data_IF_568239443660
#
_entry.id   IF_568239443660
#
_cell.length_a   1.000
_cell.length_b   1.000
_cell.length_c   1.000
_cell.angle_alpha   90.00
_cell.angle_beta   90.00
_cell.angle_gamma   90.00
#
_symmetry.space_group_name_H-M   'P 1'
#
loop_
_entity.id
_entity.type
_entity.pdbx_description
1 polymer ?
#
# COMPACT_ATOMS: atom_id res chain seq x y z
N UNK A 1 -55.64 8.19 12.48
CA UNK A 1 -55.07 8.94 12.04
C UNK A 1 -53.38 8.72 12.72
N UNK A 2 -52.87 7.51 12.82
CA UNK A 2 -51.64 7.23 13.05
C UNK A 2 -51.00 6.01 12.57
N UNK A 3 -51.44 5.23 11.12
CA UNK A 3 -50.93 4.73 10.46
C UNK A 3 -50.32 4.55 9.41
N UNK A 4 -50.40 6.19 8.66
CA UNK A 4 -49.51 6.49 7.43
C UNK A 4 -47.91 6.80 7.92
N UNK A 5 -48.15 7.48 9.11
CA UNK A 5 -46.76 7.96 9.37
C UNK A 5 -45.63 7.15 9.94
N UNK A 6 -46.00 6.15 10.31
CA UNK A 6 -45.37 4.51 10.31
C UNK A 6 -44.34 4.22 9.46
N UNK A 7 -45.17 4.34 7.51
CA UNK A 7 -44.89 3.64 6.63
C UNK A 7 -43.78 4.86 6.04
N UNK A 8 -43.61 6.04 6.77
CA UNK A 8 -42.57 7.10 5.51
C UNK A 8 -41.22 6.93 6.21
N UNK A 9 -41.71 6.73 7.91
CA UNK A 9 -40.07 6.34 8.33
C UNK A 9 -39.78 5.35 7.50
N UNK A 10 -40.19 3.60 7.49
CA UNK A 10 -39.80 2.50 7.08
C UNK A 10 -39.11 2.72 5.64
N UNK A 11 -39.05 3.77 4.90
CA UNK A 11 -38.83 3.69 3.57
C UNK A 11 -37.54 4.75 2.93
N UNK A 12 -37.34 5.36 4.49
CA UNK A 12 -36.34 6.76 4.16
C UNK A 12 -34.96 5.78 4.74
N UNK A 13 -35.14 4.66 5.76
CA UNK A 13 -34.35 3.77 6.17
C UNK A 13 -33.98 2.90 5.00
N UNK A 14 -34.26 2.71 3.79
CA UNK A 14 -33.60 1.49 2.82
C UNK A 14 -32.98 2.24 1.88
N UNK A 15 -32.13 3.88 1.92
CA UNK A 15 -31.27 4.04 1.53
C UNK A 15 -30.08 3.26 1.77
N UNK A 16 -29.58 2.91 0.81
CA UNK A 16 -27.71 2.02 1.30
C UNK A 16 -27.24 3.00 1.70
N UNK A 17 -26.46 2.69 2.79
CA UNK A 17 -25.73 3.98 3.32
C UNK A 17 -24.16 4.48 2.66
N UNK A 18 -24.42 5.73 2.51
CA UNK A 18 -24.00 6.73 1.68
C UNK A 18 -22.32 6.18 1.64
N UNK A 19 -21.37 5.54 2.71
CA UNK A 19 -20.47 4.98 3.15
C UNK A 19 -19.97 4.12 1.77
N UNK A 20 -20.44 3.29 1.34
CA UNK A 20 -20.93 2.33 0.49
C UNK A 20 -20.59 3.01 -0.99
N UNK A 21 -20.98 4.20 -1.02
CA UNK A 21 -19.98 4.74 -2.62
C UNK A 21 -19.16 4.65 -2.62
N UNK A 22 -18.09 3.90 -3.92
CA UNK A 22 -16.92 4.07 -4.15
C UNK A 22 -16.11 5.27 -4.36
N UNK A 23 -17.02 6.26 -4.72
CA UNK A 23 -16.45 7.68 -4.89
C UNK A 23 -16.48 8.79 -4.05
N UNK A 24 -16.62 8.20 -2.75
CA UNK A 24 -16.20 9.18 -1.72
C UNK A 24 -14.35 9.70 -1.56
N UNK A 25 -14.06 10.83 -1.86
CA UNK A 25 -12.74 11.40 -2.80
C UNK A 25 -11.38 10.96 -1.75
N UNK A 26 -11.50 10.35 -0.62
CA UNK A 26 -10.85 9.22 0.59
C UNK A 26 -10.59 8.80 0.05
N UNK A 27 -11.48 7.75 -0.50
CA UNK A 27 -10.70 6.12 -0.96
C UNK A 27 -9.84 5.68 -1.51
N UNK A 28 -9.86 7.23 -2.90
CA UNK A 28 -8.63 6.64 -3.77
C UNK A 28 -6.93 7.37 -2.59
N UNK A 29 -7.26 8.20 -2.29
CA UNK A 29 -5.78 8.26 -1.71
C UNK A 29 -5.78 7.18 -0.09
N UNK A 30 -6.69 7.01 0.14
CA UNK A 30 -6.32 5.61 1.28
C UNK A 30 -6.37 4.28 0.84
N UNK A 31 -6.90 3.83 -0.84
CA UNK A 31 -6.48 2.92 -1.36
C UNK A 31 -5.14 2.63 -1.82
N UNK A 32 -4.77 4.43 -2.57
CA UNK A 32 -3.48 4.36 -2.86
C UNK A 32 -2.28 4.19 -2.02
N UNK A 33 -2.28 4.81 -0.71
CA UNK A 33 -1.00 5.25 0.11
C UNK A 33 -0.88 3.51 1.00
N UNK A 34 -2.00 2.65 1.38
CA UNK A 34 -2.16 1.33 1.78
C UNK A 34 -1.32 0.45 0.57
N UNK A 35 -1.73 0.45 -0.60
CA UNK A 35 -0.95 -0.25 -2.19
C UNK A 35 0.58 0.49 -1.76
N UNK A 36 0.88 1.46 -1.72
CA UNK A 36 2.83 1.92 -1.86
C UNK A 36 2.73 1.26 -0.14
N UNK A 37 2.26 1.31 0.49
CA UNK A 37 2.33 0.32 2.15
C UNK A 37 2.55 -1.32 1.21
N UNK A 38 1.69 -1.77 1.15
CA UNK A 38 1.48 -3.45 0.15
C UNK A 38 2.36 -3.29 -0.53
N UNK A 39 2.77 -2.72 -1.23
CA UNK A 39 4.01 -2.79 -2.38
C UNK A 39 5.43 -2.49 -2.15
N UNK A 40 5.75 -2.01 -1.01
CA UNK A 40 6.89 -2.43 -0.47
C UNK A 40 7.38 -3.39 0.31
N UNK A 41 6.19 -4.03 1.04
CA UNK A 41 6.44 -5.28 1.78
C UNK A 41 6.32 -6.00 1.08
N UNK A 42 5.51 -6.80 0.28
CA UNK A 42 4.76 -7.60 -0.53
C UNK A 42 6.24 -7.83 -1.71
N UNK A 43 6.21 -6.77 -2.31
CA UNK A 43 7.23 -7.01 -3.97
C UNK A 43 8.44 -7.21 -3.75
N UNK A 44 9.29 -6.66 -2.52
CA UNK A 44 10.57 -7.89 -2.01
C UNK A 44 10.46 -8.59 -1.29
N UNK A 45 10.29 -8.92 -0.55
CA UNK A 45 9.28 -10.25 -0.40
C UNK A 45 9.14 -11.34 -1.01
N UNK A 46 7.93 -11.42 -2.05
CA UNK A 46 7.72 -12.03 -2.99
C UNK A 46 8.88 -12.74 -4.14
N UNK A 47 9.44 -11.63 -4.30
CA UNK A 47 10.32 -11.47 -5.40
C UNK A 47 11.69 -12.51 -4.89
N UNK A 48 12.42 -12.01 -3.87
CA UNK A 48 13.26 -12.66 -2.72
C UNK A 48 12.49 -14.25 -2.92
N UNK A 49 11.58 -14.31 -2.37
CA UNK A 49 10.75 -16.09 -2.72
C UNK A 49 10.56 -16.55 -3.66
N UNK A 50 10.34 -16.07 -4.93
CA UNK A 50 10.75 -16.48 -6.38
C UNK A 50 11.51 -16.85 -6.96
N UNK A 51 12.71 -15.76 -6.37
CA UNK A 51 14.35 -16.48 -6.98
C UNK A 51 15.01 -17.19 -5.97
N UNK A 52 14.69 -17.16 -4.86
CA UNK A 52 15.35 -18.41 -4.04
C UNK A 52 14.64 -19.87 -4.14
N UNK A 53 13.16 -19.61 -4.60
CA UNK A 53 12.98 -21.12 -4.91
C UNK A 53 13.16 -21.85 -6.61
N UNK A 54 13.73 -20.73 -7.72
CA UNK A 54 13.90 -21.19 -8.76
C UNK A 54 15.33 -21.00 -9.22
N UNK A 55 16.16 -20.69 -8.49
CA UNK A 55 17.81 -19.88 -8.51
C UNK A 55 18.60 -20.91 -6.89
N UNK A 56 19.71 -20.95 -7.08
CA UNK A 56 20.76 -20.64 -5.77
C UNK A 56 20.79 -19.69 -5.70
N UNK A 57 21.47 -19.48 -4.25
CA UNK A 57 21.24 -18.83 -3.41
C UNK A 57 22.28 -17.18 -3.88
N UNK A 58 23.60 -17.74 -4.23
CA UNK A 58 24.54 -16.99 -5.46
C UNK A 58 23.81 -15.86 -6.11
N UNK A 59 23.21 -17.21 -6.92
CA UNK A 59 22.18 -16.63 -8.38
C UNK A 59 21.15 -15.59 -7.74
N UNK A 60 20.39 -15.59 -7.01
CA UNK A 60 19.44 -14.88 -6.38
C UNK A 60 19.56 -13.87 -5.96
N UNK A 61 20.39 -13.52 -5.20
CA UNK A 61 21.20 -12.56 -4.55
C UNK A 61 21.92 -11.73 -5.63
N UNK A 62 22.40 -11.78 -6.50
CA UNK A 62 22.73 -11.36 -8.18
C UNK A 62 21.81 -10.75 -8.71
N UNK A 63 20.83 -11.24 -8.83
CA UNK A 63 19.22 -11.04 -9.27
C UNK A 63 18.41 -10.18 -8.08
N UNK A 64 18.43 -10.10 -7.20
CA UNK A 64 17.72 -9.35 -5.65
C UNK A 64 17.59 -7.91 -6.49
N UNK A 65 18.78 -7.14 -7.05
CA UNK A 65 18.53 -5.68 -7.50
C UNK A 65 17.54 -5.39 -8.18
N UNK A 66 17.37 -6.29 -9.46
CA UNK A 66 15.99 -5.97 -10.19
C UNK A 66 14.69 -5.79 -9.73
N UNK A 67 14.76 -5.98 -8.49
CA UNK A 67 13.38 -5.90 -7.73
C UNK A 67 13.14 -4.21 -8.13
N UNK A 68 14.28 -3.45 -7.80
CA UNK A 68 14.07 -1.72 -8.37
C UNK A 68 13.50 -1.65 -9.48
N UNK A 69 13.33 -2.76 -10.83
CA UNK A 69 12.86 -2.14 -11.84
C UNK A 69 11.19 -2.15 -11.51
N UNK A 70 10.65 -2.95 -10.66
CA UNK A 70 9.14 -2.43 -10.02
C UNK A 70 8.72 -0.91 -9.83
N UNK A 71 9.38 -0.19 -9.81
CA UNK A 71 9.54 1.39 -9.16
C UNK A 71 9.08 2.23 -10.43
N UNK A 72 8.85 1.36 -11.72
CA UNK A 72 8.34 1.65 -12.70
C UNK A 72 6.87 1.87 -13.14
N UNK A 73 6.68 0.69 -11.49
CA UNK A 73 5.42 0.66 -11.63
C UNK A 73 4.48 2.10 -10.87
N UNK A 74 4.60 2.52 -9.63
CA UNK A 74 4.73 3.59 -9.47
C UNK A 74 4.99 4.87 -10.34
N UNK A 75 6.34 5.07 -10.68
CA UNK A 75 6.76 5.88 -11.22
C UNK A 75 5.50 6.01 -12.46
N UNK A 76 5.40 4.99 -13.46
CA UNK A 76 4.35 4.96 -14.56
C UNK A 76 2.72 5.59 -14.66
N UNK A 77 2.55 5.24 -13.03
CA UNK A 77 1.04 5.17 -12.59
C UNK A 77 0.96 6.67 -12.27
N UNK A 78 1.91 7.64 -11.72
CA UNK A 78 2.26 9.09 -11.75
C UNK A 78 2.33 9.94 -13.17
N UNK A 79 2.83 9.10 -14.04
CA UNK A 79 3.21 9.79 -15.29
C UNK A 79 1.69 10.00 -15.77
N UNK A 80 1.08 8.93 -15.83
CA UNK A 80 -0.28 8.53 -16.92
C UNK A 80 -1.39 9.84 -16.14
N UNK A 81 -1.99 10.65 -16.84
CA UNK A 81 -2.79 11.40 -16.05
C UNK A 81 -3.99 11.25 -15.97
N UNK A 82 -4.37 10.13 -15.88
CA UNK A 82 -5.72 9.23 -15.56
C UNK A 82 -5.50 8.66 -13.82
N UNK A 83 -4.01 8.28 -13.82
CA UNK A 83 -3.84 7.52 -12.26
C UNK A 83 -3.18 8.66 -11.92
N UNK A 84 -2.52 9.68 -12.10
CA UNK A 84 -1.84 10.26 -11.61
C UNK A 84 -2.35 11.06 -10.18
N UNK A 85 -3.18 11.02 -9.76
CA UNK A 85 -3.72 11.18 -7.79
C UNK A 85 -3.47 9.93 -7.33
N UNK A 86 -4.52 8.47 -7.89
CA UNK A 86 -3.62 7.33 -7.42
C UNK A 86 -2.28 7.54 -7.00
N UNK A 87 -1.44 7.39 -7.92
CA UNK A 87 -0.16 7.44 -7.99
C UNK A 87 1.15 8.01 -7.31
N UNK A 88 0.14 9.32 -6.80
CA UNK A 88 0.74 10.26 -5.67
C UNK A 88 0.91 9.74 -4.32
N UNK A 89 -0.70 9.26 -4.18
CA UNK A 89 -0.86 8.92 -3.12
C UNK A 89 -0.08 7.41 -2.62
N UNK A 90 0.04 6.75 -3.36
CA UNK A 90 1.17 5.42 -3.93
C UNK A 90 2.10 5.66 -2.98
N UNK A 91 2.96 6.65 -4.07
CA UNK A 91 4.37 7.01 -3.41
C UNK A 91 4.58 7.97 -2.16
N UNK A 92 3.78 8.62 -1.42
CA UNK A 92 3.25 8.88 -0.39
C UNK A 92 3.41 7.49 0.60
N UNK A 93 2.58 6.90 0.61
CA UNK A 93 2.41 5.56 1.12
C UNK A 93 4.01 4.55 1.31
N UNK A 94 4.71 4.64 -0.03
CA UNK A 94 5.75 3.98 -0.13
C UNK A 94 6.84 4.64 0.67
N UNK A 95 7.08 5.75 0.17
CA UNK A 95 8.22 6.28 1.21
C UNK A 95 7.63 7.14 2.82
N UNK A 96 6.61 6.81 3.29
CA UNK A 96 6.63 6.80 4.62
C UNK A 96 6.80 5.32 5.03
N UNK A 97 6.48 4.08 4.38
CA UNK A 97 6.86 2.90 4.41
C UNK A 97 8.13 2.75 4.44
N UNK A 98 8.87 3.01 3.65
CA UNK A 98 10.90 3.08 3.31
C UNK A 98 11.09 4.03 4.54
N UNK A 99 10.54 5.36 5.19
CA UNK A 99 11.08 5.64 6.46
C UNK A 99 11.06 4.87 7.30
N UNK A 100 10.19 4.43 7.56
CA UNK A 100 10.01 3.54 8.93
C UNK A 100 10.67 2.28 9.11
N UNK A 101 10.91 1.20 7.58
CA UNK A 101 11.56 0.67 7.73
C UNK A 101 13.32 0.95 7.75
N UNK A 102 13.27 1.56 7.63
CA UNK A 102 14.89 2.47 7.15
C UNK A 102 15.23 2.59 8.38
N UNK A 103 14.31 3.62 9.15
CA UNK A 103 14.34 3.61 10.34
C UNK A 103 14.67 3.01 11.77
N UNK A 104 13.54 2.24 11.47
CA UNK A 104 13.83 0.81 12.86
C UNK A 104 15.07 0.08 12.62
N UNK A 105 15.60 -0.27 11.11
CA UNK A 105 16.53 -1.14 10.71
C UNK A 105 17.75 -0.24 11.35
N UNK A 106 17.83 1.04 11.04
CA UNK A 106 19.28 1.41 11.92
C UNK A 106 19.12 1.57 12.78
N UNK A 107 17.95 2.04 13.94
CA UNK A 107 18.06 2.18 15.29
C UNK A 107 18.25 0.36 16.22
N UNK A 108 17.70 -0.66 15.46
CA UNK A 108 18.00 -1.62 15.93
C UNK A 108 19.71 -2.92 15.66
N UNK A 109 20.00 -2.12 14.60
CA UNK A 109 21.57 -2.16 14.29
C UNK A 109 22.38 -1.53 15.68
N UNK A 110 21.79 -0.40 15.36
CA UNK A 110 22.69 0.96 16.49
C UNK A 110 22.73 0.28 17.75
N UNK A 111 21.03 -0.06 18.27
CA UNK A 111 21.11 -0.92 19.27
C UNK A 111 21.86 -2.26 19.70
N UNK A 112 21.90 -2.95 19.03
CA UNK A 112 22.66 -4.22 18.73
C UNK A 112 24.27 -3.98 19.16
N UNK A 113 25.11 -3.18 18.21
CA UNK A 113 26.16 -2.49 18.18
C UNK A 113 26.15 -2.24 19.86
N UNK A 114 25.49 -1.02 20.54
CA UNK A 114 26.07 -0.67 21.61
C UNK A 114 25.73 -1.62 22.67
N UNK A 115 25.20 -2.52 22.55
CA UNK A 115 24.55 -3.73 23.99
C UNK A 115 25.58 -4.75 23.30
N UNK A 116 26.13 -5.43 22.47
CA UNK A 116 26.70 -5.78 22.21
C UNK A 116 28.70 -5.87 22.11
N UNK A 117 28.83 -4.34 22.09
CA UNK A 117 30.45 -3.63 21.48
C UNK A 117 30.70 -3.59 23.14
#
# INVERSE_FOLDING_TARGET
MSTEQQDERTEQDERPPDWWHRDHPTFTALTGFFTGLAFVILVPGVFAAVLSALFDYGRAEELFPFVLLTLGVPIGLVAAPRTRRFGRYMLIGMSTTLLVVVGVAALVVWFLVEVEG
#
